data_IF_085618261357
#
_entry.id   IF_085618261357
#
_cell.length_a   1.000
_cell.length_b   1.000
_cell.length_c   1.000
_cell.angle_alpha   90.00
_cell.angle_beta   90.00
_cell.angle_gamma   90.00
#
_symmetry.space_group_name_H-M   'P 1'
#
loop_
_entity.id
_entity.type
_entity.pdbx_description
1 polymer ?
#
# COMPACT_ATOMS: atom_id res chain seq x y z
N UNK A 1 6.82 -26.25 -25.30
CA UNK A 1 7.87 -26.60 -24.55
C UNK A 1 7.92 -27.86 -23.78
N UNK A 2 8.81 -28.79 -23.69
CA UNK A 2 8.41 -30.18 -23.08
C UNK A 2 9.54 -30.11 -21.66
N UNK A 3 8.96 -30.44 -20.42
CA UNK A 3 8.89 -31.05 -19.20
C UNK A 3 9.15 -32.70 -18.84
N UNK A 4 9.93 -33.01 -18.54
CA UNK A 4 9.80 -34.01 -17.71
C UNK A 4 9.10 -34.27 -16.32
N UNK A 5 8.06 -35.48 -16.58
CA UNK A 5 7.01 -35.78 -15.07
C UNK A 5 7.86 -36.50 -14.41
N UNK A 6 8.15 -35.91 -12.65
CA UNK A 6 8.40 -36.44 -11.57
C UNK A 6 7.89 -37.29 -10.81
N UNK A 7 8.17 -38.51 -10.01
CA UNK A 7 7.06 -39.37 -9.50
C UNK A 7 7.89 -38.51 -8.12
N UNK A 8 6.48 -39.13 -7.26
CA UNK A 8 7.00 -38.91 -5.79
C UNK A 8 8.13 -39.66 -5.27
N UNK A 9 8.76 -40.98 -5.13
CA UNK A 9 9.56 -41.43 -5.92
C UNK A 9 10.80 -41.24 -6.01
N UNK A 10 11.01 -39.95 -6.75
CA UNK A 10 12.22 -39.18 -7.86
C UNK A 10 11.61 -39.91 -9.17
N UNK A 11 11.23 -40.70 -9.85
CA UNK A 11 11.59 -41.21 -10.94
C UNK A 11 10.77 -40.91 -11.50
N UNK A 12 11.20 -40.41 -13.63
CA UNK A 12 10.39 -40.37 -14.14
C UNK A 12 9.36 -41.09 -14.75
N UNK A 13 8.21 -40.11 -15.02
CA UNK A 13 6.57 -40.67 -14.95
C UNK A 13 6.97 -40.38 -16.37
N UNK A 14 7.29 -39.75 -17.57
CA UNK A 14 6.71 -39.21 -18.44
C UNK A 14 7.11 -38.45 -18.89
N UNK A 15 6.47 -37.45 -20.02
CA UNK A 15 6.96 -36.09 -20.75
C UNK A 15 5.42 -35.66 -20.54
N UNK A 16 5.28 -33.87 -20.71
CA UNK A 16 4.12 -33.08 -20.53
C UNK A 16 4.67 -31.95 -21.66
N UNK A 17 3.91 -31.67 -22.51
CA UNK A 17 3.74 -30.77 -23.54
C UNK A 17 3.34 -29.35 -23.29
N UNK A 18 3.69 -28.10 -22.70
CA UNK A 18 3.39 -26.98 -22.47
C UNK A 18 2.91 -26.21 -23.50
N UNK A 19 2.05 -25.57 -23.54
CA UNK A 19 0.85 -24.38 -24.82
C UNK A 19 2.04 -23.60 -24.72
N UNK A 20 2.62 -23.29 -25.93
CA UNK A 20 3.32 -21.85 -25.97
C UNK A 20 3.20 -20.46 -26.08
N UNK A 21 2.19 -20.17 -25.96
CA UNK A 21 0.87 -19.61 -26.09
C UNK A 21 0.80 -19.17 -24.19
N UNK A 22 0.80 -19.80 -23.31
CA UNK A 22 1.38 -19.24 -22.16
C UNK A 22 2.43 -19.53 -21.71
N UNK A 23 3.45 -20.08 -21.85
CA UNK A 23 4.85 -20.51 -21.50
C UNK A 23 6.36 -20.21 -22.65
N UNK A 24 6.20 -19.64 -23.90
CA UNK A 24 7.06 -19.15 -24.72
C UNK A 24 7.07 -17.71 -24.74
N UNK A 25 6.12 -17.11 -24.22
CA UNK A 25 6.67 -15.81 -23.92
C UNK A 25 7.50 -14.60 -23.74
N UNK A 26 8.32 -13.50 -24.43
CA UNK A 26 9.25 -13.22 -23.89
C UNK A 26 8.92 -12.02 -22.65
N UNK A 27 9.79 -12.00 -21.64
CA UNK A 27 9.86 -11.96 -20.24
C UNK A 27 9.32 -10.28 -20.50
N UNK A 28 8.35 -9.88 -20.01
CA UNK A 28 8.28 -8.36 -19.90
C UNK A 28 7.95 -7.81 -18.90
N UNK A 29 9.30 -6.95 -18.07
CA UNK A 29 9.61 -6.69 -16.79
C UNK A 29 8.52 -5.15 -16.55
N UNK A 30 8.32 -4.23 -17.37
CA UNK A 30 7.19 -3.84 -17.26
C UNK A 30 6.14 -3.86 -16.58
N UNK A 31 5.23 -4.65 -17.79
CA UNK A 31 4.03 -5.46 -16.75
C UNK A 31 3.93 -6.42 -15.63
N UNK A 32 5.11 -7.09 -15.52
CA UNK A 32 5.77 -7.80 -14.52
C UNK A 32 5.33 -7.15 -13.21
N UNK A 33 5.83 -5.72 -12.86
CA UNK A 33 6.70 -4.90 -11.85
C UNK A 33 5.25 -4.20 -11.74
N UNK A 34 4.05 -3.80 -12.39
CA UNK A 34 3.22 -3.63 -12.62
C UNK A 34 2.36 -4.51 -11.59
N UNK A 35 1.82 -5.94 -12.10
CA UNK A 35 1.15 -6.77 -11.08
C UNK A 35 1.97 -7.32 -9.98
N UNK A 36 3.15 -6.97 -9.58
CA UNK A 36 3.43 -6.81 -8.77
C UNK A 36 3.73 -6.03 -7.50
N UNK A 37 3.25 -4.49 -8.21
CA UNK A 37 3.10 -3.35 -6.74
C UNK A 37 1.72 -3.36 -7.04
N UNK A 38 1.00 -3.93 -7.75
CA UNK A 38 -0.80 -3.86 -7.75
C UNK A 38 -0.69 -4.88 -6.28
N UNK A 39 0.04 -6.08 -6.32
CA UNK A 39 -0.31 -7.27 -5.50
C UNK A 39 -0.01 -7.13 -3.67
N UNK A 40 1.30 -6.25 -4.05
CA UNK A 40 1.86 -5.62 -2.62
C UNK A 40 1.28 -4.62 -2.43
N UNK A 41 0.68 -3.46 -3.07
CA UNK A 41 -0.65 -2.64 -2.87
C UNK A 41 -1.69 -2.65 -1.85
N UNK A 42 -2.13 -4.09 -3.04
CA UNK A 42 -3.26 -4.97 -1.84
C UNK A 42 -3.52 -5.83 -0.52
N UNK A 43 -2.07 -6.07 -0.82
CA UNK A 43 -2.07 -6.89 0.75
C UNK A 43 -1.42 -5.48 1.99
N UNK A 44 -0.83 -4.58 1.62
CA UNK A 44 -0.95 -3.29 2.39
C UNK A 44 -1.88 -2.92 3.63
N UNK A 45 -1.48 -2.59 4.79
CA UNK A 45 -3.09 -2.51 5.98
C UNK A 45 -2.60 -0.88 6.09
N UNK A 46 -3.78 -0.42 5.41
CA UNK A 46 -3.55 0.99 6.39
C UNK A 46 -3.73 0.96 7.45
N UNK A 47 -3.45 0.60 8.74
CA UNK A 47 -3.83 0.60 9.48
C UNK A 47 -2.79 1.67 10.68
N UNK A 48 -2.66 3.16 9.91
CA UNK A 48 -1.64 3.77 10.27
C UNK A 48 -2.67 5.53 10.96
N UNK A 49 -2.64 5.85 12.04
CA UNK A 49 -3.44 7.13 12.41
C UNK A 49 -2.62 7.78 13.47
N UNK A 50 -2.88 9.18 12.82
CA UNK A 50 -2.64 9.78 14.59
C UNK A 50 -3.69 10.96 14.80
N UNK A 51 -3.66 11.52 16.33
CA UNK A 51 -4.55 12.92 16.35
C UNK A 51 -4.09 13.52 15.81
N UNK A 52 -5.10 14.31 15.21
CA UNK A 52 -5.83 15.63 14.97
C UNK A 52 -6.04 16.51 16.20
N UNK A 53 -5.92 17.96 15.64
CA UNK A 53 -6.34 18.88 17.01
C UNK A 53 -7.53 18.64 17.42
N UNK A 54 -8.57 18.53 16.64
CA UNK A 54 -9.87 17.76 17.38
C UNK A 54 -10.32 16.61 17.87
N UNK A 55 -9.08 15.84 17.68
CA UNK A 55 -9.49 14.04 18.65
C UNK A 55 -8.45 14.49 19.67
N UNK A 56 -6.99 15.61 19.93
CA UNK A 56 -6.45 15.45 21.31
C UNK A 56 -7.07 15.64 22.68
N UNK A 57 -7.05 15.69 23.66
CA UNK A 57 -7.73 15.57 24.71
C UNK A 57 -6.76 16.60 25.37
N UNK A 58 -7.04 18.05 25.27
CA UNK A 58 -6.77 19.42 26.18
C UNK A 58 -8.23 20.57 26.20
N UNK A 59 -7.96 21.92 26.60
CA UNK A 59 -9.01 22.31 26.54
C UNK A 59 -9.30 22.88 25.57
N UNK A 60 -10.52 23.45 24.60
CA UNK A 60 -11.07 23.93 23.76
C UNK A 60 -11.31 25.07 23.95
N UNK A 61 -11.42 25.86 25.34
CA UNK A 61 -11.15 27.11 25.65
C UNK A 61 -9.84 28.10 25.62
N UNK A 62 -10.23 29.20 25.03
CA UNK A 62 -9.28 30.20 24.70
C UNK A 62 -8.21 29.96 25.86
N UNK A 63 -7.13 30.07 26.11
CA UNK A 63 -5.68 30.18 26.79
C UNK A 63 -5.87 31.26 27.66
N UNK A 64 -6.16 32.04 27.23
CA UNK A 64 -5.99 33.60 27.72
C UNK A 64 -7.01 34.86 26.79
N UNK A 65 -7.16 36.37 27.33
CA UNK A 65 -8.09 36.90 27.31
C UNK A 65 -7.28 37.10 25.88
N UNK A 66 -7.69 38.02 24.62
CA UNK A 66 -7.38 38.28 23.49
C UNK A 66 -6.26 39.46 22.94
N UNK A 67 -5.97 40.40 24.20
CA UNK A 67 -5.71 41.41 24.45
C UNK A 67 -4.93 41.87 25.99
N UNK A 68 -3.65 42.90 26.27
CA UNK A 68 -4.03 43.07 27.28
C UNK A 68 -2.92 41.85 28.57
N UNK A 69 -1.74 40.89 27.68
CA UNK A 69 -1.05 40.00 28.21
C UNK A 69 0.09 39.89 27.97
N UNK A 70 0.41 40.73 27.23
CA UNK A 70 2.11 41.17 26.76
C UNK A 70 2.75 39.65 25.59
N UNK A 71 1.98 38.62 25.56
CA UNK A 71 2.19 37.88 24.88
C UNK A 71 1.72 37.74 23.24
N UNK A 72 1.72 36.58 22.61
CA UNK A 72 1.55 36.36 21.12
C UNK A 72 -0.28 36.02 21.44
N UNK A 73 -0.90 36.01 20.45
CA UNK A 73 -2.43 35.29 20.26
C UNK A 73 -2.37 34.25 19.98
N UNK A 74 -3.19 33.18 21.19
CA UNK A 74 -3.33 32.05 21.24
C UNK A 74 -4.84 31.75 20.89
N UNK A 75 -5.34 30.98 20.43
CA UNK A 75 -6.92 30.08 20.44
C UNK A 75 -7.40 29.05 21.07
N UNK A 76 -6.41 27.63 20.63
CA UNK A 76 -6.43 26.79 21.97
C UNK A 76 -5.18 25.73 22.28
N UNK A 77 -5.21 25.44 22.98
CA UNK A 77 -3.83 24.64 23.21
C UNK A 77 -3.72 23.07 22.61
N UNK A 78 -4.80 22.89 21.74
CA UNK A 78 -4.69 22.06 21.00
C UNK A 78 -4.01 22.37 19.48
N UNK A 79 -3.12 23.40 19.24
CA UNK A 79 -2.94 24.01 17.86
C UNK A 79 -1.52 23.19 18.50
N UNK A 80 -1.10 22.73 16.83
CA UNK A 80 0.22 22.09 16.33
C UNK A 80 1.40 22.95 16.50
N UNK A 81 1.33 24.12 16.69
CA UNK A 81 2.97 24.63 17.15
C UNK A 81 2.99 24.47 19.13
N UNK A 82 2.13 23.98 19.80
CA UNK A 82 2.34 23.61 20.93
C UNK A 82 3.03 22.26 21.24
N UNK A 83 3.76 22.07 22.69
CA UNK A 83 3.72 21.08 22.79
C UNK A 83 2.82 19.94 22.80
N UNK A 84 2.38 18.50 22.50
CA UNK A 84 1.26 17.84 22.70
C UNK A 84 0.02 17.95 21.83
N UNK A 85 0.43 19.49 21.22
CA UNK A 85 -0.71 19.63 20.02
C UNK A 85 -1.39 18.88 18.98
N UNK A 86 -1.95 18.78 18.59
CA UNK A 86 -2.54 17.67 17.64
C UNK A 86 -1.73 18.25 16.39
N UNK A 87 -1.39 16.54 15.65
CA UNK A 87 -0.96 16.86 14.52
C UNK A 87 -1.47 17.22 13.09
N UNK A 88 -0.92 18.08 12.39
CA UNK A 88 -1.41 18.66 11.01
C UNK A 88 -0.86 17.67 10.35
N UNK A 89 -1.90 17.31 8.73
CA UNK A 89 -1.67 16.26 8.32
C UNK A 89 -0.65 15.37 8.35
N UNK A 90 -1.38 14.05 9.05
CA UNK A 90 -0.11 13.17 9.68
C UNK A 90 -1.05 12.10 8.87
N UNK A 91 -0.32 11.12 9.06
CA UNK A 91 -1.01 9.85 8.47
C UNK A 91 -2.60 9.43 8.54
N UNK A 92 -3.22 9.21 7.72
CA UNK A 92 -4.89 8.52 7.88
C UNK A 92 -4.89 7.24 7.50
N UNK A 93 -6.20 6.42 8.11
CA UNK A 93 -6.14 5.16 7.93
C UNK A 93 -6.86 5.46 6.07
N UNK A 94 -5.98 4.42 5.09
CA UNK A 94 -6.57 4.59 3.79
C UNK A 94 -6.13 3.23 3.43
N UNK A 95 -6.80 2.97 1.90
CA UNK A 95 -6.91 1.80 1.21
C UNK A 95 -5.46 2.24 0.21
N UNK A 96 -4.30 1.37 0.01
CA UNK A 96 -3.72 1.49 -0.97
C UNK A 96 -3.64 0.80 -1.91
N UNK A 97 -4.83 -0.08 -2.24
CA UNK A 97 -5.46 -1.10 -3.49
C UNK A 97 -5.57 -0.19 -4.71
N UNK A 98 -4.96 -0.42 -5.78
CA UNK A 98 -5.68 -0.19 -6.88
C UNK A 98 -5.96 -0.97 -7.68
N UNK A 99 -6.88 -1.00 -9.08
CA UNK A 99 -7.36 -1.93 -9.83
C UNK A 99 -6.29 -1.69 -10.96
N UNK A 100 -5.95 -3.24 -11.79
CA UNK A 100 -5.47 -3.36 -12.77
C UNK A 100 -5.78 -3.90 -13.76
N UNK A 101 -6.02 -3.60 -15.22
CA UNK A 101 -7.32 -4.37 -16.15
C UNK A 101 -6.98 -5.80 -16.27
N UNK A 102 -7.58 -6.52 -16.42
CA UNK A 102 -8.22 -8.36 -16.69
C UNK A 102 -7.20 -8.72 -17.81
N UNK A 103 -6.83 -7.67 -18.96
CA UNK A 103 -6.10 -8.61 -19.63
C UNK A 103 -4.52 -8.47 -19.34
N UNK A 104 -4.01 -7.18 -18.58
CA UNK A 104 -3.07 -7.15 -17.58
C UNK A 104 -2.90 -8.03 -16.85
N UNK A 105 -3.61 -8.11 -15.70
CA UNK A 105 -3.24 -9.56 -15.06
C UNK A 105 -3.01 -10.72 -15.96
N UNK A 106 -3.89 -11.34 -16.62
CA UNK A 106 -3.44 -12.46 -17.11
C UNK A 106 -2.43 -12.50 -17.86
N UNK A 107 -1.94 -11.36 -18.89
CA UNK A 107 -0.36 -11.08 -19.58
C UNK A 107 0.72 -11.67 -18.88
N UNK A 108 0.58 -10.43 -17.48
CA UNK A 108 1.41 -10.54 -16.32
C UNK A 108 1.48 -11.75 -16.11
N UNK A 109 0.25 -13.28 -15.65
CA UNK A 109 0.86 -14.40 -14.92
C UNK A 109 1.38 -15.10 -16.39
N UNK A 110 1.19 -15.32 -17.68
CA UNK A 110 1.71 -15.80 -18.78
C UNK A 110 3.17 -15.35 -18.61
N UNK A 111 3.68 -14.53 -18.69
CA UNK A 111 4.87 -13.73 -18.77
C UNK A 111 5.63 -14.58 -17.52
N UNK A 112 5.09 -14.42 -16.33
CA UNK A 112 5.92 -14.93 -15.21
C UNK A 112 5.75 -16.45 -15.41
N UNK A 113 5.24 -17.22 -16.13
CA UNK A 113 5.20 -18.40 -16.24
C UNK A 113 5.75 -18.97 -17.21
N UNK A 114 5.81 -18.33 -18.46
CA UNK A 114 7.06 -18.36 -19.51
C UNK A 114 8.53 -18.32 -19.00
#
# INVERSE_FOLDING_TARGET
MKIDVIKLDGKKAGSVELVDDVFGLEPRADILHRVVRWQRNGAQAGTHKVKTRREVSYSTKKIYRQKGTGGARHGSRRAPIFRKGGIYKGPTPRSHAFDLPKKVRRLGLKLALS
#
